data_IF_357536782851
#
_entry.id   IF_357536782851
#
_cell.length_a   1.000
_cell.length_b   1.000
_cell.length_c   1.000
_cell.angle_alpha   90.00
_cell.angle_beta   90.00
_cell.angle_gamma   90.00
#
_symmetry.space_group_name_H-M   'P 1'
#
loop_
_entity.id
_entity.type
_entity.pdbx_description
1 polymer ?
#
# COMPACT_ATOMS: atom_id res chain seq x y z
N UNK A 1 -6.69 -13.25 -10.71
CA UNK A 1 -8.03 -12.53 -9.24
C UNK A 1 -8.30 -11.19 -10.13
N UNK A 2 -9.47 -11.00 -10.65
CA UNK A 2 -9.90 -9.89 -10.99
C UNK A 2 -10.42 -8.36 -9.62
N UNK A 3 -9.37 -7.87 -9.94
CA UNK A 3 -10.23 -6.52 -8.55
C UNK A 3 -11.46 -6.10 -9.26
N UNK A 4 -12.31 -6.28 -8.48
CA UNK A 4 -14.03 -6.05 -8.74
C UNK A 4 -14.00 -5.26 -8.22
N UNK A 5 -14.87 -3.60 -8.92
CA UNK A 5 -15.08 -2.67 -8.06
C UNK A 5 -16.07 -2.73 -6.75
N UNK A 6 -16.25 -3.75 -6.58
CA UNK A 6 -17.03 -4.07 -4.81
C UNK A 6 -15.53 -4.31 -3.75
N UNK A 7 -14.99 -4.58 -3.90
CA UNK A 7 -13.82 -4.42 -2.64
C UNK A 7 -13.23 -3.20 -2.99
N UNK A 8 -13.06 -2.49 -3.76
CA UNK A 8 -12.27 -1.34 -3.43
C UNK A 8 -12.97 0.05 -2.95
N UNK A 9 -14.58 -0.17 -3.50
CA UNK A 9 -15.72 0.14 -2.84
C UNK A 9 -15.64 0.28 -1.16
N UNK A 10 -15.59 -1.03 -0.67
CA UNK A 10 -15.86 -1.13 0.75
C UNK A 10 -14.73 -0.67 1.61
N UNK A 11 -13.48 -0.67 0.83
CA UNK A 11 -12.62 -0.13 1.93
C UNK A 11 -12.43 1.51 1.63
N UNK A 12 -12.80 2.36 0.57
CA UNK A 12 -13.05 3.25 0.61
C UNK A 12 -13.96 3.44 1.26
N UNK A 13 -15.20 3.20 1.64
CA UNK A 13 -16.31 3.41 2.83
C UNK A 13 -15.84 3.44 4.15
N UNK A 14 -14.90 2.55 4.75
CA UNK A 14 -14.08 2.60 5.84
C UNK A 14 -13.23 3.81 6.14
N UNK A 15 -12.71 4.16 5.47
CA UNK A 15 -11.89 4.66 5.26
C UNK A 15 -12.57 6.69 5.34
N UNK A 16 -13.60 6.38 4.49
CA UNK A 16 -14.65 7.97 4.33
C UNK A 16 -14.95 7.66 5.81
N UNK A 17 -15.71 6.57 6.27
CA UNK A 17 -16.67 6.84 7.70
C UNK A 17 -15.61 7.11 9.03
N UNK A 18 -14.14 7.14 8.66
CA UNK A 18 -13.47 6.84 9.70
C UNK A 18 -12.98 5.74 10.79
N UNK A 19 -13.96 4.65 10.18
CA UNK A 19 -14.01 3.69 10.95
C UNK A 19 -12.27 2.58 11.27
N UNK A 20 -11.63 2.94 9.70
CA UNK A 20 -10.33 2.53 9.50
C UNK A 20 -9.46 4.16 9.06
N UNK A 21 -7.78 3.84 9.50
CA UNK A 21 -7.17 4.49 9.20
C UNK A 21 -6.09 3.80 8.10
N UNK A 22 -5.92 5.04 7.02
CA UNK A 22 -4.48 4.45 5.48
C UNK A 22 -3.97 5.12 6.29
N UNK A 23 -2.60 4.01 5.35
CA UNK A 23 -1.26 4.81 5.35
C UNK A 23 -0.67 4.50 3.92
N UNK A 24 -0.20 5.80 3.70
CA UNK A 24 1.01 5.26 2.15
C UNK A 24 2.37 5.19 2.76
N UNK A 25 2.24 3.96 1.51
CA UNK A 25 4.06 3.59 1.82
C UNK A 25 4.93 3.78 0.00
N UNK A 26 5.19 5.11 -0.12
CA UNK A 26 6.06 5.54 -1.64
C UNK A 26 7.45 5.05 -1.14
N UNK A 27 7.93 6.26 -0.11
CA UNK A 27 9.21 6.65 -0.31
C UNK A 27 9.97 5.07 0.25
N UNK A 28 11.34 5.41 0.30
CA UNK A 28 12.09 3.88 0.43
C UNK A 28 13.31 5.09 1.25
N UNK A 29 14.53 4.32 1.94
CA UNK A 29 15.41 4.69 2.51
C UNK A 29 16.01 5.58 1.21
N UNK A 30 16.15 5.42 -0.11
CA UNK A 30 17.03 5.64 -1.08
C UNK A 30 16.41 6.32 -1.92
N UNK A 31 14.76 6.55 -1.90
CA UNK A 31 14.19 7.07 -3.35
C UNK A 31 12.65 7.56 -2.42
N UNK A 32 13.07 9.03 -2.58
CA UNK A 32 12.23 10.04 -2.17
C UNK A 32 11.45 11.10 -3.31
N UNK A 33 12.26 11.72 -3.46
CA UNK A 33 11.63 12.27 -4.60
C UNK A 33 11.72 11.71 -5.92
N UNK A 34 12.79 10.93 -5.97
CA UNK A 34 12.78 10.14 -7.70
C UNK A 34 12.51 8.73 -7.10
N UNK A 35 11.22 9.17 -7.02
CA UNK A 35 10.21 7.63 -6.63
C UNK A 35 9.98 5.93 -7.87
N UNK A 36 10.23 7.13 -8.76
CA UNK A 36 10.78 5.93 -9.94
C UNK A 36 11.79 5.09 -9.93
N UNK A 37 12.49 5.34 -9.30
CA UNK A 37 13.59 4.43 -8.97
C UNK A 37 13.90 3.66 -7.74
N UNK A 38 12.64 3.30 -7.37
CA UNK A 38 12.69 2.56 -6.41
C UNK A 38 13.05 1.11 -6.40
N UNK A 39 12.86 0.61 -5.06
CA UNK A 39 13.63 -0.81 -5.28
C UNK A 39 12.55 -1.95 -5.10
N UNK A 40 11.48 -1.37 -4.41
CA UNK A 40 10.66 -2.62 -3.89
C UNK A 40 10.58 -3.04 -4.87
N UNK A 41 10.03 -4.80 -5.53
CA UNK A 41 9.25 -5.42 -6.08
C UNK A 41 8.06 -6.55 -5.51
N UNK A 42 7.15 -6.29 -7.01
CA UNK A 42 6.14 -7.19 -6.58
C UNK A 42 6.19 -8.32 -7.74
N UNK A 43 6.73 -9.68 -6.98
CA UNK A 43 7.03 -11.07 -7.90
C UNK A 43 5.39 -11.57 -7.76
N UNK A 44 5.31 -11.99 -8.78
CA UNK A 44 3.71 -12.55 -9.56
C UNK A 44 4.20 -13.79 -8.62
N UNK A 45 3.06 -14.27 -7.79
CA UNK A 45 2.88 -16.09 -7.11
C UNK A 45 1.34 -16.40 -7.11
N UNK A 46 0.84 -17.92 -7.24
CA UNK A 46 -0.30 -17.96 -7.28
C UNK A 46 -0.88 -17.35 -6.52
N UNK A 47 -2.38 -17.03 -6.86
CA UNK A 47 -2.85 -16.15 -6.07
C UNK A 47 -2.37 -14.94 -5.40
N UNK A 48 -1.57 -14.02 -5.90
CA UNK A 48 -1.20 -13.00 -5.61
C UNK A 48 -0.05 -12.81 -6.21
N UNK A 49 0.84 -11.26 -5.08
CA UNK A 49 2.38 -11.23 -5.16
C UNK A 49 2.78 -11.30 -4.04
N UNK A 50 3.90 -11.47 -4.01
CA UNK A 50 5.07 -11.08 -2.85
C UNK A 50 5.70 -9.99 -3.36
N UNK A 51 5.37 -9.26 -2.10
CA UNK A 51 6.19 -7.79 -2.23
C UNK A 51 7.76 -7.91 -1.57
N UNK A 52 8.68 -7.20 -1.91
CA UNK A 52 10.23 -7.49 -0.97
C UNK A 52 10.59 -6.07 -1.42
N UNK A 53 11.12 -5.48 -0.17
CA UNK A 53 11.58 -3.90 -0.31
C UNK A 53 11.25 -3.39 0.88
N UNK A 54 11.93 -2.35 1.65
CA UNK A 54 11.50 -1.49 2.67
C UNK A 54 11.09 -0.14 2.03
N UNK A 55 9.99 0.45 2.74
CA UNK A 55 9.75 1.51 3.24
C UNK A 55 9.50 2.76 4.15
N UNK A 56 10.06 3.86 4.02
CA UNK A 56 10.63 5.23 4.45
C UNK A 56 8.94 5.74 4.91
N UNK A 57 9.12 6.56 5.98
CA UNK A 57 8.57 7.83 6.35
C UNK A 57 6.60 7.64 6.17
N UNK A 58 6.36 6.40 6.63
CA UNK A 58 4.68 5.88 6.71
C UNK A 58 4.16 6.15 7.42
N UNK A 59 3.52 7.55 7.41
CA UNK A 59 2.71 8.61 8.48
C UNK A 59 1.58 7.38 8.51
N UNK A 60 1.30 7.06 9.49
CA UNK A 60 -0.08 6.48 10.55
C UNK A 60 0.79 4.64 9.99
N UNK A 61 1.41 4.27 9.84
CA UNK A 61 1.98 3.04 9.31
C UNK A 61 1.55 1.84 10.60
N UNK A 62 2.15 2.54 12.06
CA UNK A 62 2.14 1.31 13.30
C UNK A 62 0.73 1.25 13.58
N UNK A 63 -0.42 2.27 12.78
CA UNK A 63 -2.05 2.23 13.32
C UNK A 63 -2.93 1.57 12.18
N UNK A 64 -2.16 1.60 11.02
CA UNK A 64 -3.22 1.68 9.48
C UNK A 64 -3.54 0.53 9.11
N UNK A 65 -4.96 0.04 9.07
CA UNK A 65 -5.25 -1.09 8.34
C UNK A 65 -5.47 -1.55 7.20
N UNK A 66 -5.18 -0.02 6.27
CA UNK A 66 -5.00 -0.30 5.17
C UNK A 66 -3.07 0.41 4.24
N UNK A 67 -2.82 0.00 3.70
CA UNK A 67 -2.08 0.76 2.47
C UNK A 67 -2.51 0.88 0.98
#
# INVERSE_FOLDING_TARGET
MPITSHSLCGAAQLLISGDHVGALAMSEPNSGSDVVSMKCKADRVDGGYVLNGNKMWCTNGPVAQTL
#
